data_IF_555948182360
#
_entry.id   IF_555948182360
#
_cell.length_a   1.000
_cell.length_b   1.000
_cell.length_c   1.000
_cell.angle_alpha   90.00
_cell.angle_beta   90.00
_cell.angle_gamma   90.00
#
_symmetry.space_group_name_H-M   'P 1'
#
loop_
_entity.id
_entity.type
_entity.pdbx_description
1 polymer ?
#
# COMPACT_ATOMS: atom_id res chain seq x y z
N UNK A 1 -27.77 -0.51 6.78
CA UNK A 1 -26.86 -0.89 5.69
C UNK A 1 -27.54 -2.24 5.34
N UNK A 2 -27.73 -3.01 6.26
CA UNK A 2 -28.27 -4.77 5.70
C UNK A 2 -29.48 -4.50 5.25
N UNK A 3 -30.38 -3.57 5.83
CA UNK A 3 -31.87 -3.63 4.69
C UNK A 3 -31.83 -2.96 3.67
N UNK A 4 -30.46 -2.12 3.40
CA UNK A 4 -30.74 -1.36 2.31
C UNK A 4 -29.90 -2.50 1.12
N UNK A 5 -28.83 -2.97 1.57
CA UNK A 5 -28.55 -4.31 0.76
C UNK A 5 -29.83 -4.89 0.01
N UNK A 6 -30.64 -5.45 1.25
CA UNK A 6 -31.80 -6.60 0.92
C UNK A 6 -32.72 -5.75 -0.19
N UNK A 7 -33.12 -4.61 0.40
CA UNK A 7 -34.07 -3.47 -0.56
C UNK A 7 -33.59 -3.57 -1.90
N UNK A 8 -32.19 -3.54 -2.26
CA UNK A 8 -31.02 -3.44 -3.34
C UNK A 8 -31.61 -4.44 -4.54
N UNK A 9 -31.18 -5.71 -3.38
CA UNK A 9 -31.21 -7.20 -3.96
C UNK A 9 -33.17 -7.44 -5.01
N UNK A 10 -33.72 -6.94 -4.20
CA UNK A 10 -35.22 -6.88 -4.65
C UNK A 10 -35.53 -7.04 -6.35
N UNK A 11 -35.92 -8.42 -6.71
CA UNK A 11 -36.08 -8.18 -8.15
C UNK A 11 -34.85 -8.72 -8.97
N UNK A 12 -33.36 -9.24 -8.42
CA UNK A 12 -32.44 -9.55 -8.91
C UNK A 12 -31.83 -8.71 -9.64
N UNK A 13 -31.78 -7.79 -9.63
CA UNK A 13 -31.04 -6.67 -11.16
C UNK A 13 -29.69 -7.54 -10.96
N UNK A 14 -28.96 -7.18 -12.62
CA UNK A 14 -27.79 -7.60 -13.16
C UNK A 14 -26.66 -6.98 -12.92
N UNK A 15 -27.10 -5.57 -12.23
CA UNK A 15 -26.04 -4.39 -11.54
C UNK A 15 -26.46 -3.95 -10.15
N UNK A 16 -25.82 -3.86 -9.28
CA UNK A 16 -25.82 -3.59 -8.04
C UNK A 16 -24.95 -1.83 -7.63
N UNK A 17 -25.33 -1.22 -7.16
CA UNK A 17 -24.74 0.14 -7.26
C UNK A 17 -25.00 0.29 -5.88
N UNK A 18 -23.91 0.30 -4.93
CA UNK A 18 -23.78 -0.07 -3.49
C UNK A 18 -22.49 1.64 -3.08
N UNK A 19 -22.98 2.22 -2.67
CA UNK A 19 -22.86 3.66 -2.27
C UNK A 19 -22.15 3.38 -0.81
N UNK A 20 -20.80 3.68 -0.37
CA UNK A 20 -20.21 3.27 0.94
C UNK A 20 -20.39 2.34 1.99
N UNK A 21 -20.91 1.27 1.53
CA UNK A 21 -21.93 -0.12 1.62
C UNK A 21 -21.16 -0.54 3.37
N UNK A 22 -20.19 -0.36 4.07
CA UNK A 22 -19.55 -0.28 5.28
C UNK A 22 -19.43 0.66 6.38
N UNK A 23 -19.61 1.34 5.80
CA UNK A 23 -20.08 2.89 6.42
C UNK A 23 -20.74 2.52 8.25
N UNK A 24 -20.84 2.74 9.29
CA UNK A 24 -21.34 2.92 10.56
C UNK A 24 -21.32 1.03 10.98
N UNK A 25 -20.59 0.11 10.47
CA UNK A 25 -20.60 -0.87 10.83
C UNK A 25 -19.55 -1.43 11.65
N UNK A 26 -19.17 -2.32 12.69
CA UNK A 26 -18.12 -2.96 13.15
C UNK A 26 -17.72 -3.56 12.97
N UNK A 27 -15.99 -3.94 12.99
CA UNK A 27 -15.53 -4.83 12.38
C UNK A 27 -16.18 -6.40 11.77
N UNK A 28 -16.55 -6.88 12.87
CA UNK A 28 -17.00 -8.18 12.69
C UNK A 28 -18.38 -7.88 11.50
N UNK A 29 -18.91 -6.99 11.59
CA UNK A 29 -19.80 -6.61 10.23
C UNK A 29 -19.36 -6.36 9.04
N UNK A 30 -18.75 -5.67 9.12
CA UNK A 30 -17.67 -5.61 7.79
C UNK A 30 -17.25 -6.96 6.96
N UNK A 31 -16.85 -7.58 8.04
CA UNK A 31 -16.44 -9.47 7.25
C UNK A 31 -17.44 -9.76 6.44
N UNK A 32 -18.86 -9.38 7.36
CA UNK A 32 -19.97 -10.35 6.87
C UNK A 32 -20.06 -9.85 5.37
N UNK A 33 -20.16 -7.88 5.50
CA UNK A 33 -20.56 -7.71 4.83
C UNK A 33 -19.48 -7.76 3.00
N UNK A 34 -18.76 -8.24 3.32
CA UNK A 34 -17.27 -8.15 2.13
C UNK A 34 -18.10 -9.67 1.66
N UNK A 35 -17.66 -10.46 2.67
CA UNK A 35 -17.92 -11.99 1.86
C UNK A 35 -19.41 -11.73 1.32
N UNK A 36 -20.56 -11.37 2.01
CA UNK A 36 -21.64 -11.04 1.03
C UNK A 36 -21.98 -10.59 -0.11
N UNK A 37 -21.12 -9.44 -0.46
CA UNK A 37 -20.62 -8.37 -1.54
C UNK A 37 -19.76 -9.62 -2.29
N UNK A 38 -19.15 -10.04 -1.84
CA UNK A 38 -18.30 -11.63 -3.21
C UNK A 38 -19.07 -12.94 -3.08
N UNK A 39 -19.99 -13.03 -2.45
CA UNK A 39 -21.02 -14.23 -3.00
C UNK A 39 -21.68 -13.17 -4.08
N UNK A 40 -22.86 -12.46 -3.90
CA UNK A 40 -23.29 -11.65 -4.99
C UNK A 40 -22.45 -11.57 -6.06
N UNK A 41 -21.08 -11.25 -6.41
CA UNK A 41 -20.61 -10.81 -7.37
C UNK A 41 -19.87 -12.04 -8.52
N UNK A 42 -20.51 -13.20 -7.42
CA UNK A 42 -20.85 -14.60 -8.56
C UNK A 42 -22.13 -14.73 -9.68
N UNK A 43 -23.09 -13.76 -9.36
CA UNK A 43 -24.05 -13.56 -10.53
C UNK A 43 -24.53 -12.21 -10.85
N UNK A 44 -24.20 -11.11 -10.15
CA UNK A 44 -24.25 -9.96 -10.21
C UNK A 44 -23.13 -8.78 -10.89
N UNK A 45 -23.14 -8.25 -11.46
CA UNK A 45 -21.86 -7.04 -11.77
C UNK A 45 -22.25 -6.43 -10.72
N UNK A 46 -21.23 -5.23 -9.49
CA UNK A 46 -21.18 -5.29 -8.43
C UNK A 46 -20.51 -3.95 -8.60
N UNK A 47 -20.94 -2.21 -8.67
CA UNK A 47 -19.93 -1.36 -8.45
C UNK A 47 -20.11 -0.68 -7.12
N UNK A 48 -19.19 -0.57 -6.26
CA UNK A 48 -19.24 -0.09 -4.42
C UNK A 48 -18.50 1.39 -5.08
N UNK A 49 -18.56 2.05 -4.26
CA UNK A 49 -17.78 3.52 -3.63
C UNK A 49 -17.27 2.92 -2.04
N UNK A 50 -15.85 3.39 -2.35
CA UNK A 50 -15.22 3.63 -0.86
C UNK A 50 -14.25 4.41 -0.35
N UNK A 51 -14.23 5.19 0.60
CA UNK A 51 -12.96 5.62 0.71
C UNK A 51 -11.72 4.59 1.32
N UNK A 52 -11.87 3.85 1.93
CA UNK A 52 -11.25 2.48 2.53
C UNK A 52 -10.78 2.15 1.56
N UNK A 53 -9.35 2.04 1.49
CA UNK A 53 -8.42 1.45 0.51
C UNK A 53 -8.56 -0.09 0.49
N UNK A 54 -8.51 -0.35 1.86
CA UNK A 54 -8.24 -2.11 2.43
C UNK A 54 -9.80 -2.55 2.15
N UNK A 55 -10.58 -2.35 2.05
CA UNK A 55 -11.98 -2.48 1.88
C UNK A 55 -11.93 -3.07 0.62
N UNK A 56 -11.54 -1.66 -0.38
CA UNK A 56 -11.61 -1.87 -1.70
C UNK A 56 -10.75 -3.17 -1.92
N UNK A 57 -9.38 -3.27 -1.70
CA UNK A 57 -8.73 -4.25 -2.19
C UNK A 57 -8.98 -5.87 -1.98
N UNK A 58 -10.09 -5.26 -0.94
CA UNK A 58 -10.51 -6.97 -0.12
C UNK A 58 -11.63 -7.80 -0.70
N UNK A 59 -12.07 -6.83 -2.00
CA UNK A 59 -13.77 -7.26 -2.57
C UNK A 59 -13.93 -6.76 -4.28
N UNK A 60 -12.81 -5.92 -4.79
CA UNK A 60 -13.12 -5.53 -5.55
C UNK A 60 -12.13 -6.36 -6.90
N UNK A 61 -12.21 -6.56 -7.96
CA UNK A 61 -11.66 -7.38 -9.08
C UNK A 61 -11.25 -6.00 -9.40
N UNK A 62 -11.41 -5.21 -10.14
CA UNK A 62 -11.12 -3.73 -10.99
C UNK A 62 -11.36 -1.96 -9.83
N UNK A 63 -10.62 -1.16 -9.94
CA UNK A 63 -10.50 -0.02 -9.12
C UNK A 63 -10.72 1.36 -10.24
N UNK A 64 -11.49 1.69 -10.24
CA UNK A 64 -11.42 2.85 -10.83
C UNK A 64 -11.16 4.10 -10.04
N UNK A 65 -10.07 5.21 -9.66
CA UNK A 65 -9.68 5.71 -9.31
C UNK A 65 -10.26 7.37 -9.92
N UNK A 66 -10.59 8.10 -9.17
CA UNK A 66 -11.09 9.41 -9.82
C UNK A 66 -10.99 10.54 -8.74
N UNK A 67 -10.13 11.85 -9.48
CA UNK A 67 -10.20 12.92 -8.97
C UNK A 67 -10.44 13.97 -10.10
N UNK A 68 -11.03 15.27 -9.16
CA UNK A 68 -11.54 16.59 -9.88
C UNK A 68 -12.58 15.72 -10.61
N UNK A 69 -13.39 14.91 -10.62
CA UNK A 69 -14.15 14.25 -11.53
C UNK A 69 -13.78 13.76 -12.93
N UNK A 70 -12.43 13.43 -13.50
CA UNK A 70 -12.05 12.49 -13.76
C UNK A 70 -11.10 11.35 -13.47
N UNK A 71 -11.43 10.27 -14.55
CA UNK A 71 -10.71 9.32 -13.97
C UNK A 71 -10.09 9.29 -14.36
N UNK A 72 -8.30 8.74 -13.30
CA UNK A 72 -7.37 9.01 -13.60
C UNK A 72 -6.45 7.82 -13.54
N UNK A 73 -7.42 6.92 -13.04
CA UNK A 73 -6.55 5.15 -13.21
C UNK A 73 -8.05 4.24 -13.42
N UNK A 74 -7.65 3.08 -13.81
CA UNK A 74 -8.63 1.67 -13.90
C UNK A 74 -7.85 0.63 -13.78
N UNK A 75 -7.74 -0.27 -12.97
CA UNK A 75 -7.24 -1.26 -13.08
C UNK A 75 -7.49 -2.10 -11.90
N UNK A 76 -6.84 -3.86 -12.14
CA UNK A 76 -6.79 -4.03 -11.03
C UNK A 76 -6.46 -3.88 -10.01
N UNK A 77 -6.29 -4.05 -8.36
CA UNK A 77 -5.37 -3.51 -7.40
C UNK A 77 -3.84 -3.89 -7.02
N UNK A 78 -3.67 -4.97 -7.57
CA UNK A 78 -2.18 -5.87 -7.61
C UNK A 78 -1.67 -4.85 -9.07
N UNK A 79 -2.22 -4.35 -9.82
CA UNK A 79 -1.50 -3.68 -10.91
C UNK A 79 -1.29 -2.04 -10.79
N UNK A 80 -2.34 -1.76 -9.92
CA UNK A 80 -2.10 -0.34 -9.14
C UNK A 80 -1.12 -0.35 -8.30
N UNK A 81 -0.68 -1.11 -7.22
CA UNK A 81 -0.08 -0.88 -6.51
C UNK A 81 1.41 -1.38 -7.23
N UNK A 82 1.87 -2.12 -8.21
CA UNK A 82 3.14 -2.25 -8.90
C UNK A 82 2.92 -0.95 -10.20
N UNK A 83 2.14 -0.68 -10.42
CA UNK A 83 2.58 0.77 -11.17
C UNK A 83 3.11 1.21 -10.13
N UNK A 84 2.72 1.65 -8.85
CA UNK A 84 3.63 2.66 -8.31
C UNK A 84 4.63 2.37 -7.56
N UNK A 85 4.93 0.94 -7.54
CA UNK A 85 6.34 0.74 -7.36
C UNK A 85 7.18 0.94 -8.35
N UNK A 86 7.81 2.21 -8.36
CA UNK A 86 8.77 2.96 -9.16
C UNK A 86 10.26 2.74 -8.14
N UNK A 87 10.16 2.29 -7.09
CA UNK A 87 10.99 1.94 -6.08
C UNK A 87 10.93 0.93 -4.67
N UNK A 88 11.40 0.12 -4.41
CA UNK A 88 11.20 -0.41 -3.20
C UNK A 88 11.31 -0.03 -2.15
N UNK A 89 10.87 0.56 -1.19
CA UNK A 89 11.03 0.77 0.03
C UNK A 89 12.24 -0.25 1.06
N UNK A 90 12.72 -0.31 1.91
CA UNK A 90 13.33 -0.99 2.73
C UNK A 90 13.54 -0.22 4.08
N UNK A 91 12.91 -0.49 4.80
CA UNK A 91 13.14 0.22 6.15
C UNK A 91 14.07 -0.61 6.93
N UNK A 92 14.95 0.28 7.87
CA UNK A 92 16.14 -0.19 8.70
C UNK A 92 16.57 0.07 10.03
N UNK A 93 16.79 -0.30 10.83
CA UNK A 93 16.82 -0.07 12.29
C UNK A 93 18.70 -0.66 12.59
N UNK A 94 19.56 0.69 12.46
CA UNK A 94 20.77 0.01 12.65
C UNK A 94 21.58 0.67 13.48
N UNK A 95 22.70 0.20 14.10
CA UNK A 95 23.52 0.60 15.54
C UNK A 95 24.37 0.98 14.83
N UNK A 96 25.44 2.20 15.09
CA UNK A 96 26.69 2.45 14.80
C UNK A 96 26.67 4.12 14.54
N UNK A 97 27.65 4.34 13.72
CA UNK A 97 27.60 5.75 13.92
C UNK A 97 27.04 6.44 12.00
N UNK A 98 26.18 7.43 12.04
CA UNK A 98 25.91 8.03 10.91
C UNK A 98 26.88 7.99 9.75
N UNK A 99 28.02 8.33 10.08
CA UNK A 99 29.09 8.48 9.07
C UNK A 99 29.28 7.20 8.15
N UNK A 100 29.67 5.82 8.97
CA UNK A 100 29.92 4.37 8.77
C UNK A 100 28.82 4.01 7.91
N UNK A 101 27.27 4.17 8.25
CA UNK A 101 26.43 3.65 7.72
C UNK A 101 25.81 4.17 6.78
N UNK A 102 25.93 5.86 6.36
CA UNK A 102 26.05 6.65 5.16
C UNK A 102 27.25 5.81 3.90
N UNK A 103 28.52 5.41 4.66
CA UNK A 103 29.49 5.16 4.36
C UNK A 103 28.88 3.20 2.83
N UNK A 104 28.96 2.75 3.93
CA UNK A 104 28.49 1.16 3.72
C UNK A 104 27.22 1.61 2.49
N UNK A 105 25.79 2.30 2.88
CA UNK A 105 25.06 2.72 1.22
C UNK A 105 25.39 2.94 0.41
N UNK A 106 26.70 3.97 0.69
CA UNK A 106 26.94 4.50 -0.79
C UNK A 106 27.80 3.33 -1.51
N UNK A 107 28.43 2.21 -1.27
CA UNK A 107 28.38 0.97 -1.92
C UNK A 107 27.81 0.57 -3.07
N UNK A 108 26.43 0.74 -2.19
CA UNK A 108 25.29 -0.04 -3.04
C UNK A 108 24.89 0.82 -4.33
N UNK A 109 24.98 0.58 -5.28
CA UNK A 109 24.44 1.91 -6.51
C UNK A 109 23.32 1.59 -6.59
N UNK A 110 22.57 0.44 -6.36
CA UNK A 110 20.84 0.39 -6.68
C UNK A 110 20.01 1.52 -5.53
N UNK A 111 20.43 2.09 -4.69
CA UNK A 111 20.28 2.96 -3.79
C UNK A 111 19.90 4.55 -4.26
N UNK A 112 18.97 4.66 -4.63
CA UNK A 112 18.47 5.85 -5.13
C UNK A 112 17.68 7.03 -4.29
N UNK A 113 17.57 6.33 -2.91
CA UNK A 113 17.23 7.64 -2.34
C UNK A 113 17.37 6.96 -0.45
N UNK A 114 17.57 7.57 0.35
CA UNK A 114 17.83 7.40 2.50
C UNK A 114 16.94 8.48 2.68
N UNK A 115 15.98 8.25 3.56
CA UNK A 115 15.13 9.12 4.28
C UNK A 115 15.30 8.96 5.57
N UNK A 116 15.71 9.63 6.69
CA UNK A 116 15.70 9.40 8.28
C UNK A 116 15.15 9.55 8.50
N UNK A 117 14.48 8.37 9.62
CA UNK A 117 13.21 8.59 10.45
C UNK A 117 13.69 9.48 11.42
N UNK A 118 13.25 10.94 12.01
CA UNK A 118 13.28 11.82 13.17
C UNK A 118 13.60 10.89 14.35
N UNK A 119 12.97 9.46 14.88
CA UNK A 119 13.15 8.83 16.17
C UNK A 119 13.53 7.71 16.24
N UNK A 120 14.92 8.19 16.90
CA UNK A 120 16.44 6.35 16.49
C UNK A 120 15.98 6.41 18.26
N UNK A 121 15.77 5.27 19.22
CA UNK A 121 16.30 4.76 20.08
C UNK A 121 17.82 4.45 20.26
N UNK A 122 18.52 4.83 21.43
CA UNK A 122 19.35 4.74 22.31
C UNK A 122 20.71 4.32 21.25
N UNK A 123 21.64 5.31 20.89
CA UNK A 123 22.83 4.76 19.72
C UNK A 123 22.32 3.95 18.62
N UNK A 124 20.99 3.90 17.93
CA UNK A 124 20.43 3.18 16.91
C UNK A 124 19.61 4.57 15.91
N UNK A 125 19.86 3.62 14.41
CA UNK A 125 19.47 5.06 13.86
C UNK A 125 18.05 4.46 12.65
N UNK A 126 17.56 5.23 12.70
CA UNK A 126 15.91 4.85 11.70
C UNK A 126 16.43 5.00 10.19
N UNK A 127 15.69 4.61 9.38
CA UNK A 127 15.68 5.13 7.92
C UNK A 127 14.89 3.64 7.30
N UNK A 128 14.63 4.92 6.10
CA UNK A 128 14.09 4.33 5.25
C UNK A 128 15.01 4.25 3.34
N UNK A 129 15.58 3.00 3.21
CA UNK A 129 16.39 3.30 1.85
C UNK A 129 15.62 2.66 0.88
N UNK A 130 15.06 3.71 -0.76
CA UNK A 130 14.54 3.54 -1.84
C UNK A 130 15.70 2.97 -2.72
N UNK A 131 15.26 1.69 -3.66
CA UNK A 131 15.82 1.24 -4.85
C UNK A 131 15.31 2.27 -6.07
N UNK A 132 16.25 2.20 -6.76
CA UNK A 132 15.92 2.71 -8.27
C UNK A 132 14.62 2.12 -9.18
N UNK A 133 14.88 0.48 -8.82
CA UNK A 133 13.97 -0.83 -9.26
C UNK A 133 13.78 -1.12 -8.61
N UNK A 134 12.95 -2.33 -8.85
CA UNK A 134 11.57 -3.03 -8.17
C UNK A 134 12.98 -4.15 -7.79
N UNK A 135 14.02 -3.89 -6.86
CA UNK A 135 15.35 -4.80 -6.70
C UNK A 135 15.12 -4.89 -5.03
N UNK A 136 15.38 -6.63 -4.61
CA UNK A 136 15.53 -6.38 -3.54
C UNK A 136 16.68 -6.94 -2.97
N UNK A 137 17.14 -5.90 -2.22
CA UNK A 137 19.12 -5.30 -1.60
C UNK A 137 19.33 -5.80 -0.15
N UNK A 138 18.31 -6.22 -0.13
CA UNK A 138 18.23 -6.65 1.64
C UNK A 138 19.60 -7.67 2.22
N UNK A 139 20.13 -8.62 0.97
CA UNK A 139 21.20 -9.14 1.32
C UNK A 139 22.30 -8.09 1.07
N UNK A 140 22.56 -7.39 0.19
CA UNK A 140 23.34 -6.62 -0.48
C UNK A 140 23.60 -5.45 0.97
N UNK A 141 23.14 -4.89 1.40
CA UNK A 141 22.50 -4.50 2.41
C UNK A 141 23.34 -4.89 4.08
N UNK A 142 22.76 -6.07 4.04
CA UNK A 142 23.43 -6.89 5.32
C UNK A 142 24.78 -7.42 5.21
N UNK A 143 25.29 -7.78 3.90
CA UNK A 143 26.82 -7.75 3.61
C UNK A 143 27.60 -6.46 4.01
N UNK A 144 26.88 -4.95 3.10
CA UNK A 144 27.47 -3.63 3.48
C UNK A 144 27.81 -3.46 5.40
N UNK A 145 26.52 -3.56 5.98
CA UNK A 145 26.40 -3.14 7.51
C UNK A 145 27.43 -3.95 8.02
N UNK A 146 27.76 -5.56 8.03
CA UNK A 146 28.56 -5.99 8.41
C UNK A 146 29.70 -5.78 7.78
N UNK A 147 30.39 -5.21 7.35
CA UNK A 147 31.87 -5.20 6.74
C UNK A 147 32.11 -4.05 7.60
N UNK A 148 30.87 -2.74 7.52
CA UNK A 148 31.33 -1.69 8.46
C UNK A 148 31.14 -1.84 9.94
N UNK A 149 30.60 -2.81 11.05
CA UNK A 149 30.54 -3.45 11.90
C UNK A 149 29.03 -2.45 12.51
N UNK A 150 28.22 -2.64 11.80
CA UNK A 150 27.34 -1.77 11.88
C UNK A 150 26.19 -3.12 12.36
N UNK A 151 25.77 -3.38 13.33
CA UNK A 151 24.72 -4.41 13.05
C UNK A 151 23.20 -4.01 13.13
N UNK A 152 22.56 -4.52 12.23
CA UNK A 152 20.88 -4.40 11.77
C UNK A 152 20.15 -4.84 12.55
N UNK A 153 19.37 -4.36 13.47
CA UNK A 153 18.11 -4.34 14.28
C UNK A 153 16.98 -4.64 14.01
N UNK A 154 16.52 -4.21 12.85
CA UNK A 154 15.32 -4.27 12.01
C UNK A 154 15.61 -3.99 10.67
N UNK A 155 15.17 -5.31 9.18
CA UNK A 155 15.01 -5.08 8.55
C UNK A 155 13.64 -5.42 7.67
N UNK A 156 12.98 -4.80 6.91
CA UNK A 156 12.04 -5.56 6.14
C UNK A 156 11.42 -4.71 4.84
N UNK A 157 10.88 -5.10 4.24
CA UNK A 157 10.56 -4.40 3.32
C UNK A 157 9.23 -3.55 3.47
N UNK A 158 9.08 -2.67 2.70
CA UNK A 158 8.02 -1.70 2.98
C UNK A 158 6.82 -2.10 2.16
N UNK A 159 5.52 -2.71 2.23
CA UNK A 159 4.77 -3.56 1.27
C UNK A 159 4.32 -1.74 0.26
N UNK A 160 4.20 -1.42 -0.68
CA UNK A 160 3.33 -0.24 -1.17
C UNK A 160 1.60 -0.74 -0.94
N UNK A 161 1.33 0.08 -0.27
CA UNK A 161 -0.06 -0.19 0.03
C UNK A 161 -0.67 0.73 -1.25
N UNK A 162 -2.26 0.01 -1.31
CA UNK A 162 -3.17 1.05 -2.38
C UNK A 162 -3.23 2.84 -1.79
N UNK A 163 -3.29 2.53 -0.33
CA UNK A 163 -3.29 4.06 -0.36
C UNK A 163 -2.37 4.86 -0.85
N UNK A 164 -0.79 4.46 -0.27
CA UNK A 164 0.50 5.19 -1.27
C UNK A 164 0.37 5.26 -2.66
N UNK A 165 -0.10 4.65 -3.28
CA UNK A 165 -1.20 4.18 -4.69
C UNK A 165 -1.48 5.70 -5.25
N UNK A 166 -2.67 5.95 -4.43
CA UNK A 166 -4.01 6.58 -4.37
C UNK A 166 -3.18 7.95 -4.31
N UNK A 167 -2.73 8.46 -3.26
CA UNK A 167 -1.53 9.79 -2.58
C UNK A 167 -1.00 9.89 -3.71
N UNK A 168 -0.13 9.13 -4.15
CA UNK A 168 1.07 9.38 -5.51
C UNK A 168 0.18 10.04 -6.50
N UNK A 169 -0.93 9.07 -7.27
CA UNK A 169 -1.60 9.42 -8.10
C UNK A 169 -2.41 11.04 -8.06
N UNK A 170 -2.32 11.12 -7.08
CA UNK A 170 -3.68 12.80 -6.69
C UNK A 170 -2.83 13.47 -6.88
N UNK A 171 -1.81 13.57 -6.13
CA UNK A 171 -0.25 14.53 -6.00
C UNK A 171 0.06 14.90 -7.43
N UNK A 172 0.48 13.85 -8.49
CA UNK A 172 1.01 14.26 -9.53
C UNK A 172 0.15 15.37 -10.48
N UNK A 173 -1.34 15.50 -10.31
CA UNK A 173 -2.01 15.93 -10.85
C UNK A 173 -2.20 17.81 -10.80
N UNK A 174 -1.41 18.11 -9.50
CA UNK A 174 -1.43 19.23 -9.00
C UNK A 174 -0.38 20.48 -8.77
N UNK A 175 0.86 19.85 -10.39
CA UNK A 175 1.77 20.49 -10.70
C UNK A 175 1.42 21.11 -11.91
#
# INVERSE_FOLDING_TARGET
>A
QRVGLAAAMLGSPDILILDEPTVGLDPSQIIEIRELIRELSKSHTILLSSHIMQEISAVCDEIIIINKGKMIACDTPDNLTKAMMQSRGIHLVIRGERSKIKEALNQITEIGKVQYDETAEDGAIGMTVYTERDQDIREKIFYAMAEFDCPILEMHLLETSLEDAFLALTQKEGQ
#
